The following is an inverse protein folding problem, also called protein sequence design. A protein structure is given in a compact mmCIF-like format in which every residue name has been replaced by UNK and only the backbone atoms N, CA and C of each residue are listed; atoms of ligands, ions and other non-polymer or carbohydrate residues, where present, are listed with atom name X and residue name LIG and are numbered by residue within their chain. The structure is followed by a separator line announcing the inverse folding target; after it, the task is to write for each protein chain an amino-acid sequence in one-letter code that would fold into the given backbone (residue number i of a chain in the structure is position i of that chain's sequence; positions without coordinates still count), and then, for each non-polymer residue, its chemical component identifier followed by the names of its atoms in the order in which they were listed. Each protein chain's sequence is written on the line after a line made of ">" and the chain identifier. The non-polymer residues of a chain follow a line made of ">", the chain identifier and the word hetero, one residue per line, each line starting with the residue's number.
data_IF_993467221528
#
_entry.id   IF_993467221528
#
_cell.length_a   1.000
_cell.length_b   1.000
_cell.length_c   1.000
_cell.angle_alpha   90.00
_cell.angle_beta   90.00
_cell.angle_gamma   90.00
#
_symmetry.space_group_name_H-M   'P 1'
#
loop_
_entity.id
_entity.type
_entity.pdbx_description
1 polymer ?
#
# COMPACT_ATOMS: atom_id res chain seq x y z
N UNK A 1 9.17 -49.96 12.33
CA UNK A 1 8.52 -50.79 13.16
C UNK A 1 9.45 -50.60 14.45
N UNK A 2 8.76 -50.34 15.65
CA UNK A 2 8.82 -50.23 16.96
C UNK A 2 8.58 -51.35 17.82
N UNK A 3 9.18 -51.86 18.39
CA UNK A 3 9.01 -52.93 19.10
C UNK A 3 7.62 -52.48 20.38
N UNK A 4 6.74 -53.27 20.46
CA UNK A 4 5.68 -53.38 21.63
C UNK A 4 6.56 -54.16 23.03
N UNK A 5 6.51 -53.01 23.99
CA UNK A 5 6.56 -53.76 25.43
C UNK A 5 5.29 -53.43 26.26
N UNK A 6 4.50 -54.14 26.45
CA UNK A 6 3.12 -53.93 27.01
C UNK A 6 3.18 -52.81 28.67
N UNK A 7 1.80 -52.68 29.06
CA UNK A 7 1.74 -51.89 30.03
C UNK A 7 1.74 -50.46 29.97
N UNK A 8 1.16 -49.59 29.48
CA UNK A 8 0.29 -48.27 29.80
C UNK A 8 -0.68 -47.88 29.08
N UNK A 9 -1.95 -47.88 29.62
CA UNK A 9 -2.99 -47.12 29.10
C UNK A 9 -3.22 -45.84 29.77
N UNK A 10 -2.97 -44.81 29.16
CA UNK A 10 -3.31 -43.59 28.99
C UNK A 10 -2.82 -42.35 27.79
N UNK A 11 -3.93 -42.68 27.19
CA UNK A 11 -4.44 -41.08 25.93
C UNK A 11 -3.20 -40.77 25.00
N UNK A 12 -3.46 -41.59 23.44
CA UNK A 12 -2.75 -40.14 22.80
C UNK A 12 -3.39 -38.69 22.88
N UNK A 13 -2.31 -37.67 23.76
CA UNK A 13 -2.14 -36.79 23.57
C UNK A 13 -1.51 -36.01 21.95
N UNK A 14 -2.14 -35.68 21.17
CA UNK A 14 -1.42 -35.14 20.08
C UNK A 14 -1.46 -33.60 20.41
N UNK A 15 0.07 -32.87 20.79
CA UNK A 15 0.55 -31.72 20.89
C UNK A 15 0.06 -31.43 19.33
N UNK A 16 -1.52 -30.67 19.23
CA UNK A 16 -1.40 -29.63 18.33
C UNK A 16 -0.48 -28.51 18.94
N UNK A 17 0.51 -28.82 17.76
CA UNK A 17 1.11 -27.29 17.91
C UNK A 17 -0.03 -26.34 17.09
N UNK A 18 -0.73 -25.90 17.70
CA UNK A 18 -1.22 -24.78 17.04
C UNK A 18 -0.44 -23.87 16.68
N UNK A 19 -0.37 -23.87 14.89
CA UNK A 19 0.18 -22.64 14.64
C UNK A 19 -0.91 -21.72 14.45
N UNK A 20 -0.26 -21.02 15.01
CA UNK A 20 -1.10 -19.55 15.36
C UNK A 20 -1.03 -18.91 13.92
N UNK A 21 -1.79 -19.61 12.95
CA UNK A 21 -1.49 -18.88 11.75
C UNK A 21 -2.84 -17.66 11.31
N UNK A 22 -2.29 -16.78 11.40
CA UNK A 22 -2.57 -15.59 11.18
C UNK A 22 -1.70 -14.71 10.99
N UNK A 23 -0.64 -14.62 9.71
CA UNK A 23 0.66 -13.78 9.43
C UNK A 23 -0.15 -13.18 8.42
N UNK A 24 -1.32 -12.86 8.52
CA UNK A 24 -1.34 -11.73 7.43
C UNK A 24 -0.64 -10.24 7.53
N UNK A 25 0.57 -10.44 7.35
CA UNK A 25 1.62 -9.19 6.86
C UNK A 25 0.43 -8.05 6.16
N UNK A 26 0.20 -7.29 6.70
CA UNK A 26 -1.11 -6.41 6.09
C UNK A 26 0.00 -5.47 4.80
N UNK A 27 -0.18 -6.08 3.66
CA UNK A 27 0.73 -5.49 2.53
C UNK A 27 0.35 -3.62 2.54
N UNK A 28 -0.96 -3.31 2.69
CA UNK A 28 -1.05 -2.15 2.80
C UNK A 28 -1.32 -1.00 3.91
N UNK A 29 -0.50 0.41 4.10
CA UNK A 29 -0.79 0.67 5.69
C UNK A 29 -1.31 2.30 5.25
N UNK A 30 -2.45 2.59 5.95
CA UNK A 30 -3.08 3.96 5.57
C UNK A 30 -2.31 4.85 6.45
N UNK A 31 -1.66 5.40 6.40
CA UNK A 31 -0.89 6.79 7.69
C UNK A 31 -1.39 7.93 7.39
N UNK A 32 -2.52 7.89 8.66
CA UNK A 32 -3.05 8.91 9.09
C UNK A 32 -2.46 10.49 9.20
N UNK A 33 -1.19 10.62 9.48
CA UNK A 33 -0.19 11.80 9.57
C UNK A 33 -0.28 12.58 8.38
N UNK A 34 0.11 13.78 8.88
CA UNK A 34 0.03 14.72 7.70
C UNK A 34 1.23 15.12 7.25
N UNK A 35 1.82 14.50 6.10
CA UNK A 35 3.08 15.02 5.86
C UNK A 35 3.26 15.57 4.61
N UNK A 36 4.14 15.97 4.04
CA UNK A 36 4.73 16.31 2.49
C UNK A 36 5.04 15.57 1.80
N UNK A 37 4.66 15.33 0.05
CA UNK A 37 4.73 13.98 -0.31
C UNK A 37 6.51 13.61 0.16
N UNK A 38 6.93 14.49 -0.21
CA UNK A 38 8.56 13.78 -0.10
C UNK A 38 8.74 13.10 1.50
N UNK A 39 8.44 13.68 2.25
CA UNK A 39 8.21 13.24 3.89
C UNK A 39 7.35 11.86 4.27
N UNK A 40 6.07 11.97 2.99
CA UNK A 40 5.51 10.89 3.21
C UNK A 40 6.44 9.72 2.71
N UNK A 41 6.68 9.85 1.57
CA UNK A 41 7.99 8.93 0.96
C UNK A 41 8.92 8.39 1.92
N UNK A 42 9.73 9.39 2.23
CA UNK A 42 10.60 8.87 3.37
C UNK A 42 10.01 8.11 4.77
N UNK A 43 9.02 8.48 4.91
CA UNK A 43 8.06 7.57 5.92
C UNK A 43 8.27 6.32 5.71
N UNK A 44 7.68 5.97 4.10
CA UNK A 44 7.32 4.67 3.73
C UNK A 44 8.64 4.00 3.55
N UNK A 45 9.58 4.57 2.95
CA UNK A 45 10.98 3.71 2.94
C UNK A 45 11.92 3.72 4.07
N UNK A 46 11.52 4.22 5.39
CA UNK A 46 11.67 4.05 7.05
C UNK A 46 10.87 2.84 7.26
N UNK A 47 10.15 3.05 7.23
CA UNK A 47 9.19 1.82 7.85
C UNK A 47 8.74 0.75 7.31
N UNK A 48 8.45 0.82 5.95
CA UNK A 48 7.70 -0.16 4.82
C UNK A 48 8.64 0.08 3.66
N UNK A 49 7.92 -0.77 2.53
CA UNK A 49 9.04 -0.75 1.18
C UNK A 49 8.92 0.74 0.41
N UNK A 50 7.32 1.57 0.15
CA UNK A 50 7.59 2.81 -0.60
C UNK A 50 5.97 2.97 -0.44
N UNK A 51 5.96 4.01 -0.68
CA UNK A 51 4.20 4.93 -1.25
C UNK A 51 3.89 3.86 -2.44
N UNK A 52 2.80 3.56 -2.16
CA UNK A 52 1.79 2.44 -3.11
C UNK A 52 1.79 2.99 -4.40
N UNK A 53 2.37 2.46 -5.02
CA UNK A 53 2.35 2.72 -7.11
C UNK A 53 0.68 2.30 -7.50
N UNK A 54 0.34 3.13 -8.66
CA UNK A 54 -0.74 2.97 -9.01
C UNK A 54 -1.31 2.13 -9.60
N UNK A 55 -0.54 0.58 -10.23
CA UNK A 55 -0.15 -0.54 -10.56
C UNK A 55 -1.24 -1.01 -9.20
N UNK A 56 -0.63 -0.84 -8.12
CA UNK A 56 -1.49 -1.52 -7.08
C UNK A 56 -2.83 -1.23 -6.51
N UNK A 57 -2.77 0.42 -6.66
CA UNK A 57 -4.17 0.99 -6.31
C UNK A 57 -5.06 0.35 -7.19
N UNK A 58 -4.80 0.10 -8.31
CA UNK A 58 -6.34 -0.49 -9.10
C UNK A 58 -6.07 -1.64 -9.43
N UNK A 59 -5.31 -2.84 -9.12
CA UNK A 59 -5.51 -4.08 -8.94
C UNK A 59 -5.53 -4.72 -7.83
N UNK A 60 -4.91 -4.57 -6.42
CA UNK A 60 -5.28 -4.87 -5.13
C UNK A 60 -6.36 -5.18 -4.47
N UNK A 61 -7.15 -6.50 -4.19
CA UNK A 61 -8.46 -6.06 -3.70
C UNK A 61 -8.59 -5.52 -2.09
N UNK A 62 -6.85 -5.79 -1.40
CA UNK A 62 -6.95 -5.70 0.09
C UNK A 62 -6.91 -3.99 0.06
N UNK A 63 -6.60 -3.21 -0.84
CA UNK A 63 -6.02 -1.93 -1.01
C UNK A 63 -7.14 -1.33 -0.97
N UNK A 64 -8.33 -1.83 -1.55
CA UNK A 64 -9.79 -1.71 -1.62
C UNK A 64 -10.35 -1.24 -0.56
N UNK A 65 -10.66 -2.11 0.59
CA UNK A 65 -10.32 -2.47 2.23
C UNK A 65 -10.02 -1.29 2.75
N UNK A 66 -8.55 -1.33 2.21
CA UNK A 66 -7.89 0.51 3.19
C UNK A 66 -9.01 1.83 3.15
N UNK A 67 -9.33 1.56 1.36
CA UNK A 67 -9.88 2.43 1.24
C UNK A 67 -11.34 2.50 1.60
N UNK A 68 -12.15 1.66 1.67
CA UNK A 68 -13.34 1.57 2.40
C UNK A 68 -13.59 2.33 3.42
N UNK A 69 -12.27 2.33 4.47
CA UNK A 69 -11.92 3.10 5.91
C UNK A 69 -11.44 4.42 6.02
N UNK A 70 -11.95 4.75 4.75
CA UNK A 70 -11.46 6.57 4.67
C UNK A 70 -12.30 6.94 4.37
N UNK A 71 -12.86 8.38 5.40
CA UNK A 71 -13.89 9.26 5.02
C UNK A 71 -13.95 9.82 3.33
N UNK A 72 -14.98 9.87 2.63
CA UNK A 72 -15.61 10.30 1.39
C UNK A 72 -14.73 11.82 1.33
N UNK A 73 -13.91 11.95 0.39
CA UNK A 73 -13.42 13.28 0.14
C UNK A 73 -12.09 13.35 0.64
N UNK A 74 -11.58 12.43 1.15
CA UNK A 74 -10.22 12.67 1.36
C UNK A 74 -9.49 12.54 0.65
N UNK A 75 -8.15 13.08 0.53
CA UNK A 75 -6.90 13.42 -0.32
C UNK A 75 -5.78 12.43 -0.16
N UNK A 76 -5.37 11.45 -1.03
CA UNK A 76 -4.21 10.72 0.12
C UNK A 76 -2.88 10.86 -1.11
N UNK A 77 -1.67 10.66 -0.53
CA UNK A 77 -0.47 10.69 -1.19
C UNK A 77 -0.41 9.12 -1.60
N UNK A 78 -0.04 8.98 -3.15
CA UNK A 78 0.60 7.27 -3.58
C UNK A 78 1.98 7.69 -4.45
N UNK A 79 2.31 6.61 -4.67
CA UNK A 79 3.65 6.61 -5.09
C UNK A 79 3.90 6.79 -6.36
N UNK A 80 3.14 7.81 -6.92
CA UNK A 80 3.59 8.63 -8.18
C UNK A 80 4.46 9.64 -8.32
N UNK A 81 5.32 10.18 -8.22
CA UNK A 81 6.11 11.52 -8.70
C UNK A 81 6.71 11.86 -10.02
N UNK A 82 6.97 13.40 -10.29
CA UNK A 82 7.10 13.82 -11.43
C UNK A 82 8.79 14.18 -11.14
N UNK A 83 9.61 13.50 -12.18
CA UNK A 83 10.75 14.43 -12.94
C UNK A 83 10.15 13.63 -14.29
N UNK A 84 9.51 12.55 -14.73
CA UNK A 84 9.35 12.35 -16.17
C UNK A 84 8.39 11.49 -15.32
N UNK A 85 7.50 11.53 -14.50
CA UNK A 85 5.98 10.24 -13.84
C UNK A 85 6.91 9.18 -14.04
N UNK A 86 6.90 8.84 -13.14
CA UNK A 86 8.30 7.67 -12.71
C UNK A 86 7.18 7.08 -11.61
N UNK A 87 7.27 5.95 -11.20
CA UNK A 87 6.49 5.58 -10.01
C UNK A 87 8.35 5.08 -8.87
N UNK A 88 7.59 6.02 -7.62
CA UNK A 88 8.14 5.91 -6.71
C UNK A 88 9.33 4.60 -6.03
N UNK A 89 8.49 3.07 -6.74
CA UNK A 89 9.27 2.06 -6.46
C UNK A 89 9.86 1.89 -7.79
N UNK A 90 9.68 2.82 -8.65
CA UNK A 90 10.78 2.18 -9.91
C UNK A 90 9.91 1.38 -10.94
N UNK A 91 8.77 0.92 -10.92
CA UNK A 91 7.61 0.04 -11.44
C UNK A 91 7.78 0.58 -12.90
N UNK A 92 7.77 0.09 -14.11
CA UNK A 92 7.51 0.56 -15.64
C UNK A 92 5.94 0.52 -15.73
N UNK A 93 5.00 0.86 -15.18
CA UNK A 93 3.52 0.78 -15.08
C UNK A 93 3.20 1.75 -16.06
N UNK A 94 2.54 1.70 -17.01
CA UNK A 94 2.22 2.84 -18.10
C UNK A 94 1.27 3.45 -18.45
N UNK A 95 0.19 2.37 -17.87
CA UNK A 95 -1.02 2.88 -17.50
C UNK A 95 -1.47 4.20 -16.53
N UNK A 96 -1.72 4.94 -17.03
CA UNK A 96 -2.35 6.14 -15.95
C UNK A 96 -4.20 6.65 -15.75
N UNK A 97 -4.71 6.60 -14.31
CA UNK A 97 -5.96 6.78 -14.26
C UNK A 97 -6.63 8.09 -13.85
N UNK A 98 -6.02 8.72 -14.49
CA UNK A 98 -6.33 10.46 -14.60
C UNK A 98 -7.33 11.05 -14.50
N UNK A 99 -8.14 11.89 -14.01
CA UNK A 99 -8.96 12.58 -14.08
C UNK A 99 -8.92 13.51 -15.61
N UNK A 100 -9.59 13.61 -16.56
CA UNK A 100 -9.33 13.95 -17.61
C UNK A 100 -9.34 15.76 -17.76
N UNK A 101 -9.98 16.09 -16.69
CA UNK A 101 -9.52 17.81 -16.56
C UNK A 101 -8.38 18.10 -16.75
N UNK A 102 -7.07 17.79 -16.27
CA UNK A 102 -5.75 18.01 -15.52
C UNK A 102 -4.86 17.67 -16.52
N UNK A 103 -4.71 16.72 -17.41
CA UNK A 103 -3.58 17.39 -18.64
C UNK A 103 -3.23 18.39 -19.45
N UNK A 104 -4.15 19.19 -19.15
CA UNK A 104 -3.67 20.90 -19.73
C UNK A 104 -2.83 21.74 -18.83
N UNK A 105 -2.48 21.27 -17.41
CA UNK A 105 -1.76 22.51 -16.64
C UNK A 105 -0.03 22.08 -16.62
N UNK A 106 0.06 22.78 -17.29
CA UNK A 106 1.78 22.83 -17.77
C UNK A 106 2.70 22.43 -16.20
N UNK A 107 4.03 21.81 -16.86
CA UNK A 107 4.63 21.52 -16.63
C UNK A 107 5.47 21.86 -15.01
N UNK A 108 4.83 22.11 -14.44
CA UNK A 108 5.37 22.78 -12.86
C UNK A 108 5.58 22.39 -11.84
N UNK A 109 6.68 22.50 -11.64
CA UNK A 109 7.95 21.34 -10.63
C UNK A 109 7.33 20.77 -9.25
N UNK A 110 6.14 21.71 -9.00
CA UNK A 110 5.64 21.58 -7.36
C UNK A 110 4.59 20.77 -7.69
N UNK A 111 3.74 19.62 -8.56
CA UNK A 111 2.80 18.94 -8.20
C UNK A 111 3.25 17.59 -7.97
N UNK A 112 2.18 16.62 -7.24
CA UNK A 112 2.20 15.72 -6.39
C UNK A 112 1.44 15.07 -7.25
N UNK A 113 1.42 13.74 -7.62
CA UNK A 113 0.18 13.01 -8.02
C UNK A 113 -0.61 12.35 -6.23
N UNK A 114 -2.16 12.73 -6.27
CA UNK A 114 -2.49 12.29 -5.07
C UNK A 114 -3.90 11.41 -6.11
N UNK A 115 -4.73 10.81 -5.01
CA UNK A 115 -6.32 9.96 -5.17
C UNK A 115 -7.03 10.33 -4.29
N UNK A 116 -8.57 10.33 -4.74
CA UNK A 116 -9.72 11.08 -4.08
C UNK A 116 -10.90 10.01 -4.34
N UNK A 117 -11.11 9.42 -3.42
CA UNK A 117 -12.31 8.76 -3.41
C UNK A 117 -13.61 8.79 -3.47
N UNK A 118 -14.00 9.82 -4.00
CA UNK A 118 -15.35 10.42 -4.28
C UNK A 118 -15.76 10.13 -5.98
N UNK A 119 -14.46 9.64 -6.79
CA UNK A 119 -14.92 9.95 -8.53
C UNK A 119 -14.03 8.25 -8.76
N UNK A 120 -14.95 7.35 -8.27
CA UNK A 120 -13.69 5.74 -8.79
C UNK A 120 -12.31 5.63 -8.86
N UNK A 121 -12.11 6.55 -7.82
CA UNK A 121 -9.69 6.44 -7.75
C UNK A 121 -9.83 6.92 -8.32
N UNK A 122 -10.33 8.13 -9.35
CA UNK A 122 -9.33 8.64 -10.36
C UNK A 122 -8.08 9.38 -9.62
N UNK A 123 -7.28 9.87 -10.76
CA UNK A 123 -5.69 10.47 -10.17
C UNK A 123 -6.47 11.89 -10.01
N UNK A 124 -5.28 12.51 -9.09
CA UNK A 124 -5.49 14.02 -9.82
C UNK A 124 -3.98 14.57 -9.18
N UNK A 125 -3.29 16.10 -9.75
CA UNK A 125 -2.46 16.78 -9.14
C UNK A 125 -2.75 17.68 -8.06
N UNK A 126 -1.79 17.66 -6.94
CA UNK A 126 -1.71 18.91 -6.32
C UNK A 126 -0.53 19.46 -5.67
N UNK A 127 -0.24 19.84 -5.00
CA UNK A 127 0.94 20.27 -4.77
C UNK A 127 1.80 19.79 -3.52
N UNK A 128 2.60 19.06 -3.62
CA UNK A 128 3.39 18.31 -2.87
C UNK A 128 3.94 19.01 -1.99
N UNK A 129 4.29 20.45 -1.98
CA UNK A 129 3.84 20.77 0.20
C UNK A 129 2.71 20.92 0.79
N UNK A 130 1.35 20.11 0.40
CA UNK A 130 0.54 20.19 1.67
C UNK A 130 0.71 19.05 1.98
N UNK A 131 0.56 19.17 3.31
CA UNK A 131 0.19 17.68 3.94
C UNK A 131 -0.99 16.81 4.21
N UNK A 132 -0.73 15.74 3.53
CA UNK A 132 -1.54 14.91 3.34
C UNK A 132 -1.67 13.39 4.31
N UNK A 133 -3.03 12.67 4.29
CA UNK A 133 -2.23 11.51 4.80
C UNK A 133 -1.54 10.34 3.56
N UNK A 134 -1.45 9.27 3.80
CA UNK A 134 -0.76 8.78 2.72
C UNK A 134 -0.58 7.16 2.79
N UNK A 135 -0.31 6.63 1.72
CA UNK A 135 -0.34 4.64 1.74
C UNK A 135 1.13 4.35 1.50
N UNK A 136 1.47 4.07 2.66
CA UNK A 136 2.81 2.59 2.06
C UNK A 136 2.36 1.34 1.60
N UNK A 137 3.25 0.68 1.08
CA UNK A 137 2.70 -1.17 1.02
C UNK A 137 4.26 -1.72 1.35
N UNK A 138 4.42 -2.83 1.44
CA UNK A 138 5.28 -3.91 2.54
C UNK A 138 5.42 -4.78 0.76
N UNK A 139 6.07 -4.72 -0.14
CA UNK A 139 6.32 -5.68 -1.12
C UNK A 139 7.07 -7.14 -0.72
N UNK A 140 6.80 -8.05 -0.85
CA UNK A 140 7.47 -9.23 -1.20
C UNK A 140 8.91 -8.71 -1.83
N UNK A 141 10.13 -8.90 -0.86
CA UNK A 141 11.25 -9.06 -1.93
C UNK A 141 11.50 -10.56 -2.16
N UNK A 142 10.55 -10.78 -3.29
CA UNK A 142 11.56 -12.12 -4.50
C UNK A 142 12.87 -11.96 -4.39
N UNK A 143 13.94 -12.51 -3.46
CA UNK A 143 15.35 -12.60 -4.23
C UNK A 143 15.44 -13.61 -4.81
#
# INVERSE_FOLDING_TARGET
>A
GCRFGFLSLFLCRALSVHSTETDTTQKYHLIKEQKTWQKAQSYCREKHTDLVSGQKLLQDGELKEVMESVTIGTVIYFGLFRDSWRWSDGSSFSFRHWNNELINQRYDSGLCAVTVFDDEGRWKTDSCDVKKPFICYDGELFS
#
